data_IF_653994366865
#
_entry.id   IF_653994366865
#
_cell.length_a   1.000
_cell.length_b   1.000
_cell.length_c   1.000
_cell.angle_alpha   90.00
_cell.angle_beta   90.00
_cell.angle_gamma   90.00
#
_symmetry.space_group_name_H-M   'P 1'
#
loop_
_entity.id
_entity.type
_entity.pdbx_description
1 polymer ?
#
# COMPACT_ATOMS: atom_id res chain seq x y z
N UNK A 1 -41.34 -6.48 -17.66
CA UNK A 1 -41.36 -5.01 -16.83
C UNK A 1 -39.82 -4.64 -17.24
N UNK A 2 -39.61 -3.30 -16.94
CA UNK A 2 -38.23 -2.66 -17.44
C UNK A 2 -37.94 -2.65 -15.17
N UNK A 3 -36.65 -3.14 -14.60
CA UNK A 3 -36.81 -2.64 -13.55
C UNK A 3 -37.34 -1.62 -12.87
N UNK A 4 -37.66 -1.02 -11.85
CA UNK A 4 -37.77 -0.20 -11.23
C UNK A 4 -36.89 0.51 -10.84
N UNK A 5 -35.78 1.23 -11.02
CA UNK A 5 -34.41 1.19 -10.67
C UNK A 5 -34.77 2.76 -10.14
N UNK A 6 -34.94 2.87 -8.98
CA UNK A 6 -35.18 3.81 -7.77
C UNK A 6 -33.60 3.81 -7.52
N UNK A 7 -33.38 5.27 -7.48
CA UNK A 7 -32.37 6.06 -6.44
C UNK A 7 -32.66 5.68 -5.05
N UNK A 8 -31.16 5.75 -4.24
CA UNK A 8 -31.51 6.28 -2.66
C UNK A 8 -31.78 7.68 -2.48
N UNK A 9 -31.30 8.59 -3.44
CA UNK A 9 -31.68 9.83 -3.06
C UNK A 9 -32.72 10.35 -3.83
N UNK A 10 -33.25 9.27 -4.47
CA UNK A 10 -34.76 9.71 -4.79
C UNK A 10 -35.80 9.36 -4.23
N UNK A 11 -35.67 8.65 -2.96
CA UNK A 11 -36.42 8.23 -1.94
C UNK A 11 -36.77 9.00 -0.20
N UNK A 12 -37.69 9.13 -0.08
CA UNK A 12 -38.01 10.18 1.50
C UNK A 12 -38.06 9.50 2.68
N UNK A 13 -38.42 9.74 3.90
CA UNK A 13 -38.56 9.18 4.87
C UNK A 13 -40.26 8.53 4.41
N UNK A 14 -40.93 9.49 4.21
CA UNK A 14 -41.94 9.15 3.98
C UNK A 14 -42.42 7.80 3.02
N UNK A 15 -41.50 7.62 2.25
CA UNK A 15 -41.65 6.14 1.10
C UNK A 15 -40.78 5.23 1.92
N UNK A 16 -39.93 5.76 2.79
CA UNK A 16 -39.87 4.33 3.54
C UNK A 16 -40.88 3.75 4.51
N UNK A 17 -41.29 4.83 5.51
CA UNK A 17 -42.47 4.69 6.36
C UNK A 17 -43.49 4.08 5.55
N UNK A 18 -44.00 4.81 3.91
CA UNK A 18 -45.22 3.97 3.47
C UNK A 18 -44.77 2.04 2.71
N UNK A 19 -43.25 1.81 2.59
CA UNK A 19 -43.25 0.72 2.58
C UNK A 19 -43.24 -0.26 4.14
N UNK A 20 -42.86 0.25 4.85
CA UNK A 20 -42.69 -0.71 6.29
C UNK A 20 -43.90 -0.82 6.69
N UNK A 21 -45.22 0.36 6.31
CA UNK A 21 -46.40 -0.13 6.53
C UNK A 21 -47.04 -0.90 5.73
N UNK A 22 -46.46 -1.14 4.18
CA UNK A 22 -47.27 -2.52 3.64
C UNK A 22 -46.37 -3.51 3.83
N UNK A 23 -45.65 -3.98 4.53
CA UNK A 23 -44.87 -5.22 4.72
C UNK A 23 -45.96 -5.23 6.32
N UNK A 24 -46.03 -4.29 7.40
CA UNK A 24 -46.75 -4.01 8.34
C UNK A 24 -48.35 -4.91 8.10
N UNK A 25 -48.96 -4.36 6.48
CA UNK A 25 -50.58 -5.19 6.15
C UNK A 25 -50.40 -6.61 6.03
N UNK A 26 -48.92 -7.35 6.32
CA UNK A 26 -48.82 -8.74 5.78
C UNK A 26 -48.15 -9.58 7.02
N UNK A 27 -47.45 -8.87 7.46
CA UNK A 27 -46.54 -9.21 9.08
C UNK A 27 -46.33 -8.30 9.32
N UNK A 28 -46.21 -8.15 10.70
CA UNK A 28 -45.67 -6.93 11.91
C UNK A 28 -44.67 -7.61 12.53
N UNK A 29 -44.06 -8.62 12.21
CA UNK A 29 -42.42 -9.12 12.76
C UNK A 29 -41.73 -9.12 11.78
N UNK A 30 -42.11 -9.47 10.34
CA UNK A 30 -41.29 -8.43 9.67
C UNK A 30 -41.25 -6.94 9.20
N UNK A 31 -41.40 -6.64 9.64
CA UNK A 31 -41.95 -5.14 9.59
C UNK A 31 -40.68 -4.53 10.31
N UNK A 32 -41.14 -4.93 11.83
CA UNK A 32 -40.05 -4.67 12.63
C UNK A 32 -38.77 -4.57 12.36
N UNK A 33 -38.59 -6.26 12.26
CA UNK A 33 -37.30 -6.43 11.44
C UNK A 33 -36.50 -5.85 10.50
N UNK A 34 -37.38 -5.51 9.18
CA UNK A 34 -36.97 -4.16 8.03
C UNK A 34 -36.85 -2.98 8.67
N UNK A 35 -37.56 -2.24 9.59
CA UNK A 35 -37.33 -1.31 10.32
C UNK A 35 -35.44 -1.56 10.96
N UNK A 36 -35.25 -2.15 12.01
CA UNK A 36 -34.00 -2.56 12.33
C UNK A 36 -33.12 -2.88 11.15
N UNK A 37 -33.10 -3.22 9.89
CA UNK A 37 -32.29 -3.35 8.84
C UNK A 37 -32.19 -2.20 8.72
N UNK A 38 -33.17 -1.32 8.10
CA UNK A 38 -33.17 0.08 7.64
C UNK A 38 -31.98 1.44 8.61
N UNK A 39 -32.87 0.95 9.92
CA UNK A 39 -32.27 1.90 10.90
C UNK A 39 -30.73 1.76 11.13
N UNK A 40 -30.06 0.23 11.23
CA UNK A 40 -29.06 -0.29 10.72
C UNK A 40 -28.18 0.72 9.83
N UNK A 41 -28.31 0.60 8.68
CA UNK A 41 -27.58 0.66 7.55
C UNK A 41 -27.67 2.43 7.30
N UNK A 42 -28.88 2.95 8.14
CA UNK A 42 -28.76 4.19 7.75
C UNK A 42 -28.36 5.30 9.33
N UNK A 43 -28.31 4.86 9.81
CA UNK A 43 -28.18 5.09 11.31
C UNK A 43 -29.29 6.20 11.87
N UNK A 44 -30.36 6.51 10.82
CA UNK A 44 -31.11 7.25 11.50
C UNK A 44 -31.20 8.56 10.65
N UNK A 45 -30.00 8.43 9.60
CA UNK A 45 -29.76 9.95 8.49
C UNK A 45 -30.41 10.05 7.14
N UNK A 46 -31.63 9.05 7.26
CA UNK A 46 -32.44 8.77 6.34
C UNK A 46 -32.06 7.88 4.96
N UNK A 47 -32.08 7.67 3.93
CA UNK A 47 -32.71 6.88 2.99
C UNK A 47 -31.46 7.48 1.49
N UNK A 48 -30.90 8.27 1.55
CA UNK A 48 -29.77 8.83 1.21
C UNK A 48 -28.51 8.49 1.47
N UNK A 49 -28.43 7.55 2.75
CA UNK A 49 -27.45 6.72 3.09
C UNK A 49 -26.95 5.30 2.40
N UNK A 50 -28.49 4.84 2.12
CA UNK A 50 -28.00 3.46 1.72
C UNK A 50 -27.31 3.38 0.26
N UNK A 51 -26.00 2.76 1.04
CA UNK A 51 -25.10 2.68 -0.41
C UNK A 51 -25.33 1.10 -0.57
N UNK A 52 -25.14 0.77 -1.92
CA UNK A 52 -24.85 -1.40 -1.81
C UNK A 52 -23.33 -1.42 -1.42
N UNK A 53 -22.13 -0.73 -1.25
CA UNK A 53 -21.31 -1.20 -0.18
C UNK A 53 -21.59 -1.33 1.10
N UNK A 54 -22.53 -0.77 1.68
CA UNK A 54 -22.74 -0.61 2.88
C UNK A 54 -23.86 -1.73 3.25
N UNK A 55 -24.23 -2.38 2.21
CA UNK A 55 -24.97 -3.34 2.22
C UNK A 55 -24.39 -4.37 1.90
N UNK A 56 -23.71 -4.82 1.37
CA UNK A 56 -22.37 -5.77 1.60
C UNK A 56 -21.30 -5.89 2.51
N UNK A 57 -20.99 -4.47 2.93
CA UNK A 57 -20.42 -4.89 4.55
C UNK A 57 -21.52 -5.20 5.60
N UNK A 58 -22.69 -4.59 5.49
CA UNK A 58 -23.51 -4.83 6.71
C UNK A 58 -23.91 -6.70 6.83
N UNK A 59 -24.01 -7.11 5.41
CA UNK A 59 -24.40 -8.60 5.26
C UNK A 59 -23.40 -9.14 5.52
N UNK A 60 -22.34 -9.34 4.99
CA UNK A 60 -21.02 -9.90 4.70
C UNK A 60 -19.91 -9.69 6.25
N UNK A 61 -20.26 -8.81 6.39
CA UNK A 61 -19.21 -8.34 8.10
C UNK A 61 -19.93 -8.69 9.30
N UNK A 62 -20.66 -7.69 9.53
CA UNK A 62 -21.55 -6.62 10.37
C UNK A 62 -22.57 -7.54 11.28
N UNK A 63 -23.46 -8.19 10.31
CA UNK A 63 -24.31 -9.62 10.75
C UNK A 63 -23.40 -10.36 11.23
N UNK A 64 -22.45 -11.09 10.55
CA UNK A 64 -22.17 -12.26 11.23
C UNK A 64 -20.92 -12.41 12.20
N UNK A 65 -20.55 -10.79 12.81
CA UNK A 65 -19.53 -10.45 13.48
C UNK A 65 -19.57 -9.61 14.81
N UNK A 66 -20.73 -9.06 14.31
CA UNK A 66 -21.45 -8.13 15.50
C UNK A 66 -22.82 -8.52 16.12
N UNK A 67 -23.76 -9.03 15.67
CA UNK A 67 -24.70 -9.44 15.79
C UNK A 67 -24.63 -10.10 17.01
N UNK A 68 -23.61 -11.25 17.18
CA UNK A 68 -23.58 -12.31 18.56
C UNK A 68 -24.40 -12.97 18.58
N UNK A 69 -25.46 -13.98 17.88
CA UNK A 69 -26.35 -14.54 18.23
C UNK A 69 -26.08 -16.20 17.50
N UNK A 70 -26.40 -17.11 18.52
CA UNK A 70 -26.00 -18.53 18.01
C UNK A 70 -27.66 -18.97 17.11
N UNK A 71 -28.55 -18.08 16.81
CA UNK A 71 -29.90 -18.75 16.09
C UNK A 71 -29.27 -19.30 14.58
N UNK A 72 -29.53 -20.49 14.61
CA UNK A 72 -29.56 -20.94 13.39
C UNK A 72 -30.22 -20.28 12.14
N UNK A 73 -29.77 -20.45 11.23
CA UNK A 73 -30.34 -19.64 9.84
C UNK A 73 -30.73 -17.88 10.26
N UNK A 74 -30.26 -17.01 11.24
CA UNK A 74 -30.38 -15.93 11.53
C UNK A 74 -30.09 -14.96 10.55
N UNK A 75 -28.88 -15.06 10.02
CA UNK A 75 -28.09 -14.58 9.09
C UNK A 75 -29.03 -14.17 7.77
N UNK A 76 -29.52 -15.64 7.13
CA UNK A 76 -30.23 -15.48 5.88
C UNK A 76 -31.49 -14.89 5.94
N UNK A 77 -32.33 -15.06 7.38
CA UNK A 77 -33.10 -14.22 7.77
C UNK A 77 -33.12 -12.81 7.80
N UNK A 78 -32.47 -12.23 8.01
CA UNK A 78 -32.12 -10.76 7.83
C UNK A 78 -31.76 -10.33 6.29
N UNK A 79 -31.27 -11.24 5.84
CA UNK A 79 -30.96 -11.32 4.71
C UNK A 79 -32.38 -11.40 3.36
N UNK A 80 -33.21 -11.94 3.51
CA UNK A 80 -34.63 -11.99 3.25
C UNK A 80 -35.27 -10.84 3.39
N UNK A 81 -35.01 -10.49 4.88
CA UNK A 81 -35.83 -9.34 5.44
C UNK A 81 -35.59 -8.04 4.57
N UNK A 82 -34.29 -8.40 4.44
CA UNK A 82 -33.75 -6.85 3.58
C UNK A 82 -34.15 -6.63 2.39
N UNK A 83 -34.01 -7.88 1.51
CA UNK A 83 -34.43 -8.09 0.02
C UNK A 83 -35.71 -7.56 -0.09
N UNK A 84 -37.13 -7.62 0.96
CA UNK A 84 -38.30 -7.97 0.91
C UNK A 84 -38.57 -6.16 1.30
N UNK A 85 -37.39 -5.54 1.75
CA UNK A 85 -37.68 -3.94 2.34
C UNK A 85 -36.92 -3.36 0.79
N UNK A 86 -36.20 -3.83 0.52
CA UNK A 86 -35.89 -3.28 -0.84
C UNK A 86 -36.54 -2.98 -2.48
N UNK A 87 -37.06 -4.28 -2.05
CA UNK A 87 -38.13 -4.70 -3.28
C UNK A 87 -38.94 -3.42 -2.69
N UNK A 88 -40.07 -3.53 -1.58
CA UNK A 88 -40.90 -2.57 -1.71
C UNK A 88 -40.40 -1.43 -1.57
N UNK A 89 -39.12 -0.75 -1.92
CA UNK A 89 -38.13 0.72 -1.70
C UNK A 89 -38.30 0.77 -3.44
N UNK A 90 -38.43 -0.04 -4.28
CA UNK A 90 -37.57 -0.16 -5.87
C UNK A 90 -36.41 0.04 -6.23
N UNK A 91 -35.47 -0.83 -5.04
CA UNK A 91 -34.27 -0.66 -4.81
C UNK A 91 -33.57 -1.78 -5.47
N UNK A 92 -33.94 -2.82 -6.52
CA UNK A 92 -33.60 -3.76 -7.41
C UNK A 92 -32.27 -4.28 -6.82
N UNK A 93 -31.29 -3.52 -7.11
CA UNK A 93 -29.98 -4.15 -7.09
C UNK A 93 -29.45 -4.33 -5.61
N UNK A 94 -29.99 -3.92 -4.80
CA UNK A 94 -29.67 -3.92 -3.46
C UNK A 94 -30.69 -4.92 -2.98
N UNK A 95 -31.66 -5.46 -3.35
CA UNK A 95 -32.57 -6.56 -3.21
C UNK A 95 -31.72 -7.93 -3.92
N UNK A 96 -30.94 -7.39 -4.81
CA UNK A 96 -30.43 -8.74 -5.30
C UNK A 96 -29.08 -9.17 -4.95
N UNK A 97 -28.32 -8.26 -3.94
CA UNK A 97 -27.32 -8.11 -3.38
C UNK A 97 -27.77 -9.23 -1.99
N UNK A 98 -28.56 -9.17 -1.24
CA UNK A 98 -29.35 -10.06 -0.62
C UNK A 98 -29.66 -11.15 -0.87
N UNK A 99 -30.31 -11.65 -2.40
CA UNK A 99 -30.93 -12.79 -2.72
C UNK A 99 -29.22 -13.27 -3.37
N UNK A 100 -28.31 -13.19 -3.77
CA UNK A 100 -27.23 -13.52 -4.12
C UNK A 100 -26.30 -14.64 -3.60
N UNK A 101 -26.17 -15.91 -4.64
CA UNK A 101 -25.60 -17.04 -3.83
C UNK A 101 -23.98 -16.57 -3.03
N UNK A 102 -23.73 -15.43 -3.30
CA UNK A 102 -22.42 -14.99 -2.80
C UNK A 102 -22.72 -14.57 -1.37
N UNK A 103 -23.85 -13.87 -0.69
CA UNK A 103 -24.38 -13.66 0.64
C UNK A 103 -24.59 -14.73 1.35
N UNK A 104 -25.20 -16.22 0.46
CA UNK A 104 -25.12 -16.74 0.80
C UNK A 104 -24.25 -18.18 1.45
N UNK A 105 -23.38 -18.41 0.06
CA UNK A 105 -21.91 -18.57 0.67
C UNK A 105 -21.24 -18.06 1.41
N UNK A 106 -20.85 -16.84 2.37
CA UNK A 106 -20.52 -15.89 2.57
C UNK A 106 -21.16 -16.15 4.45
N UNK A 107 -22.27 -16.70 4.63
CA UNK A 107 -22.93 -16.84 5.38
C UNK A 107 -22.90 -17.88 6.14
N UNK A 108 -22.79 -19.47 5.20
CA UNK A 108 -22.77 -20.44 5.43
C UNK A 108 -21.32 -20.87 5.70
N UNK A 109 -20.33 -19.59 5.55
CA UNK A 109 -18.60 -19.92 5.47
C UNK A 109 -18.24 -19.61 6.91
N UNK A 110 -19.45 -18.80 7.86
CA UNK A 110 -19.32 -18.17 8.96
C UNK A 110 -20.13 -19.07 9.68
N UNK A 111 -21.12 -19.47 9.62
CA UNK A 111 -21.51 -20.84 10.28
C UNK A 111 -20.55 -21.76 10.38
N UNK A 112 -19.59 -22.23 9.70
CA UNK A 112 -18.12 -23.33 9.63
C UNK A 112 -17.26 -22.46 10.70
N UNK A 113 -16.78 -21.27 10.22
CA UNK A 113 -15.83 -20.54 11.24
C UNK A 113 -15.72 -19.10 11.05
N UNK A 114 -14.98 -18.42 11.65
CA UNK A 114 -14.84 -17.11 11.21
C UNK A 114 -13.94 -16.82 10.32
N UNK A 115 -12.51 -17.50 10.40
CA UNK A 115 -11.34 -17.54 9.56
C UNK A 115 -11.76 -18.10 8.14
N UNK A 116 -12.67 -18.81 7.79
CA UNK A 116 -13.62 -19.26 6.48
C UNK A 116 -14.27 -18.35 6.44
N UNK A 117 -15.47 -17.92 7.14
CA UNK A 117 -16.60 -16.46 7.18
C UNK A 117 -15.62 -15.19 6.49
N UNK A 118 -14.48 -14.76 6.96
CA UNK A 118 -13.60 -13.65 6.36
C UNK A 118 -13.01 -13.60 5.59
N UNK A 119 -12.35 -15.04 4.90
CA UNK A 119 -12.30 -15.14 3.91
C UNK A 119 -12.92 -15.17 2.45
N UNK A 120 -14.35 -15.97 2.66
CA UNK A 120 -14.86 -15.65 1.64
C UNK A 120 -15.67 -14.74 1.41
N UNK A 121 -16.13 -13.51 2.37
CA UNK A 121 -16.17 -12.32 2.53
C UNK A 121 -15.16 -11.72 1.78
N UNK A 122 -13.93 -11.52 1.84
CA UNK A 122 -12.75 -10.69 0.78
C UNK A 122 -13.25 -11.22 -0.57
N UNK A 123 -13.31 -12.70 -0.86
CA UNK A 123 -13.65 -13.21 -2.25
C UNK A 123 -14.29 -12.72 -2.67
N UNK A 124 -15.46 -12.32 -2.05
CA UNK A 124 -16.96 -11.79 -2.54
C UNK A 124 -16.95 -10.44 -2.52
N UNK A 125 -16.37 -9.68 -1.83
CA UNK A 125 -15.93 -8.09 -2.26
C UNK A 125 -14.96 -8.46 -3.18
N UNK A 126 -13.99 -8.48 -3.58
CA UNK A 126 -13.48 -8.45 -4.80
C UNK A 126 -14.30 -9.22 -5.99
N UNK A 127 -15.03 -10.12 -6.07
CA UNK A 127 -16.04 -10.10 -6.93
C UNK A 127 -17.02 -9.15 -6.92
N UNK A 128 -17.83 -8.66 -6.06
CA UNK A 128 -18.50 -7.59 -6.14
C UNK A 128 -18.69 -6.62 -7.58
N UNK A 129 -17.15 -6.01 -7.83
CA UNK A 129 -17.12 -4.92 -8.57
C UNK A 129 -17.45 -3.35 -7.93
N UNK A 130 -17.49 -3.28 -6.74
CA UNK A 130 -17.74 -2.42 -5.85
C UNK A 130 -16.46 -1.88 -5.55
N UNK A 131 -15.84 -2.65 -4.69
CA UNK A 131 -14.56 -2.56 -4.06
C UNK A 131 -13.45 -1.58 -4.53
N UNK A 132 -13.47 -0.88 -4.20
CA UNK A 132 -11.94 -0.09 -4.78
C UNK A 132 -10.85 -0.52 -5.51
N UNK A 133 -10.32 -1.17 -6.22
CA UNK A 133 -9.24 -1.55 -6.69
C UNK A 133 -8.57 -0.57 -6.18
N UNK A 134 -6.83 -1.08 -5.76
CA UNK A 134 -5.38 -0.71 -5.95
C UNK A 134 -5.25 -0.18 -7.41
N UNK A 135 -4.41 0.99 -7.80
CA UNK A 135 -3.76 1.38 -8.61
C UNK A 135 -2.66 1.36 -8.86
N UNK A 136 -1.90 1.34 -10.12
CA UNK A 136 -0.39 1.18 -10.32
C UNK A 136 0.45 2.80 -9.26
N UNK A 137 -0.37 3.73 -8.97
CA UNK A 137 0.10 4.98 -8.60
C UNK A 137 -0.43 5.60 -6.95
N UNK A 138 -1.44 4.48 -6.86
CA UNK A 138 -2.29 4.39 -5.98
C UNK A 138 -2.76 3.18 -4.63
N UNK A 139 -2.36 3.38 -3.48
CA UNK A 139 -3.22 2.26 -2.99
C UNK A 139 -3.93 2.60 -1.82
N UNK A 140 -4.73 1.97 -1.56
CA UNK A 140 -5.60 2.21 -0.61
C UNK A 140 -4.95 1.44 0.55
N UNK A 141 -4.47 2.63 2.03
CA UNK A 141 -4.79 1.90 3.53
C UNK A 141 -5.63 0.85 3.98
N UNK A 142 -5.32 -0.13 4.87
CA UNK A 142 -6.31 -0.70 5.91
C UNK A 142 -6.60 -0.07 6.74
N UNK A 143 -6.07 1.44 7.35
CA UNK A 143 -6.40 2.32 8.02
C UNK A 143 -6.70 3.51 7.30
N UNK A 144 -7.57 3.98 7.22
CA UNK A 144 -8.06 5.21 6.58
C UNK A 144 -8.24 6.58 6.96
N UNK A 145 -7.82 7.79 7.22
CA UNK A 145 -8.14 8.88 7.66
C UNK A 145 -9.65 9.22 7.26
N UNK A 146 -10.20 10.81 7.76
CA UNK A 146 -11.48 10.87 7.00
C UNK A 146 -11.68 11.32 5.63
N UNK A 147 -10.35 12.06 4.88
CA UNK A 147 -10.32 11.88 3.47
C UNK A 147 -10.20 11.04 2.72
N UNK A 148 -9.46 10.14 2.95
CA UNK A 148 -9.27 8.69 2.67
C UNK A 148 -10.39 7.69 2.88
N UNK A 149 -11.12 7.58 3.74
CA UNK A 149 -12.40 7.35 4.24
C UNK A 149 -13.52 7.97 3.29
N UNK A 150 -13.38 9.01 2.78
CA UNK A 150 -14.53 9.36 2.17
C UNK A 150 -14.36 9.34 0.75
N UNK A 151 -13.01 9.61 0.66
CA UNK A 151 -12.38 9.03 -1.30
C UNK A 151 -12.64 7.82 -1.60
N UNK A 152 -12.76 6.88 -0.88
CA UNK A 152 -13.29 5.53 -0.55
C UNK A 152 -14.47 5.52 -1.00
N UNK A 153 -15.77 5.86 -0.49
CA UNK A 153 -16.91 6.00 -0.75
C UNK A 153 -17.41 6.54 -1.81
N UNK A 154 -16.44 7.55 -2.05
CA UNK A 154 -16.96 8.54 -3.20
C UNK A 154 -16.54 7.21 -4.80
N UNK A 155 -15.58 6.35 -4.52
CA UNK A 155 -14.83 5.29 -5.18
C UNK A 155 -16.45 4.23 -5.76
N UNK A 156 -16.60 4.00 -4.41
CA UNK A 156 -17.50 3.18 -4.54
C UNK A 156 -19.39 3.49 -5.13
N UNK A 157 -19.46 4.71 -4.87
CA UNK A 157 -20.83 5.74 -5.63
C UNK A 157 -20.60 5.35 -7.02
N UNK A 158 -18.90 5.57 -7.20
CA UNK A 158 -18.90 5.81 -8.69
C UNK A 158 -19.01 4.30 -9.82
N UNK A 159 -18.76 3.45 -9.05
CA UNK A 159 -18.48 1.86 -9.04
C UNK A 159 -19.92 1.49 -9.34
N UNK A 160 -21.00 2.14 -8.24
CA UNK A 160 -22.27 1.74 -7.93
C UNK A 160 -23.07 2.28 -9.45
N UNK A 161 -22.79 3.20 -9.68
CA UNK A 161 -23.49 3.94 -10.39
C UNK A 161 -23.47 3.32 -11.79
N UNK A 162 -21.83 3.26 -12.00
CA UNK A 162 -21.57 2.32 -13.68
C UNK A 162 -22.34 0.65 -13.72
N UNK A 163 -22.40 0.33 -13.02
CA UNK A 163 -22.87 -0.79 -12.32
C UNK A 163 -24.68 -1.04 -13.13
N UNK A 164 -25.24 0.11 -12.22
CA UNK A 164 -26.59 0.18 -12.56
C UNK A 164 -26.64 0.70 -14.04
N UNK A 165 -26.01 1.77 -14.62
CA UNK A 165 -25.90 2.26 -16.23
C UNK A 165 -25.69 0.75 -17.06
N UNK A 166 -24.94 -0.27 -16.72
CA UNK A 166 -24.51 -1.26 -17.38
C UNK A 166 -22.86 -0.75 -18.02
N UNK A 167 -22.28 0.22 -17.64
CA UNK A 167 -20.86 0.95 -18.04
C UNK A 167 -19.96 0.19 -17.52
N UNK A 168 -20.42 -0.53 -16.09
CA UNK A 168 -19.04 -2.11 -15.98
C UNK A 168 -20.03 -2.70 -15.47
N UNK A 169 -19.52 -3.97 -16.51
CA UNK A 169 -20.53 -5.04 -16.52
C UNK A 169 -19.38 -6.77 -15.46
N UNK A 170 -19.50 -6.98 -14.14
CA UNK A 170 -18.69 -7.94 -13.38
C UNK A 170 -18.46 -9.25 -14.59
N UNK A 171 -17.59 -9.83 -14.63
CA UNK A 171 -17.52 -11.28 -15.21
C UNK A 171 -17.39 -10.72 -16.53
N UNK A 172 -17.69 -9.83 -16.99
CA UNK A 172 -17.29 -9.42 -18.34
C UNK A 172 -16.01 -9.73 -19.16
N UNK A 173 -15.13 -9.20 -20.27
CA UNK A 173 -14.15 -9.01 -20.84
C UNK A 173 -13.64 -7.58 -20.58
N UNK A 174 -12.69 -7.70 -19.76
CA UNK A 174 -11.63 -6.65 -19.22
C UNK A 174 -12.46 -5.47 -18.05
N UNK A 175 -13.46 -6.25 -17.39
CA UNK A 175 -14.06 -5.58 -16.59
C UNK A 175 -13.54 -5.36 -15.32
N UNK A 176 -12.36 -5.55 -15.07
CA UNK A 176 -11.45 -5.14 -13.85
C UNK A 176 -10.28 -4.03 -14.40
N UNK A 177 -10.29 -4.22 -15.56
CA UNK A 177 -9.30 -2.70 -16.45
C UNK A 177 -10.50 -1.43 -16.17
N UNK A 178 -12.04 -1.75 -16.83
CA UNK A 178 -12.60 -0.68 -16.62
C UNK A 178 -13.02 0.00 -15.53
N UNK A 179 -13.30 -1.27 -14.41
CA UNK A 179 -12.92 -1.06 -12.75
C UNK A 179 -12.20 0.03 -12.63
N UNK A 180 -10.62 -0.32 -12.78
CA UNK A 180 -9.63 0.57 -12.52
C UNK A 180 -9.63 2.13 -13.25
N UNK A 181 -10.46 1.93 -13.75
CA UNK A 181 -10.19 2.99 -15.16
C UNK A 181 -11.44 4.17 -14.14
N UNK A 182 -12.55 3.02 -13.98
CA UNK A 182 -13.70 4.26 -13.02
C UNK A 182 -12.78 5.15 -11.51
N UNK A 183 -12.56 3.73 -10.82
CA UNK A 183 -11.71 4.55 -9.87
C UNK A 183 -10.79 5.65 -10.13
N UNK A 184 -9.94 5.67 -10.83
CA UNK A 184 -9.00 6.90 -11.29
C UNK A 184 -10.03 7.92 -11.04
N UNK A 185 -11.19 8.16 -12.40
CA UNK A 185 -11.88 8.77 -12.60
C UNK A 185 -12.48 10.21 -11.32
N UNK A 186 -12.77 8.87 -10.54
CA UNK A 186 -13.17 9.47 -9.26
C UNK A 186 -11.92 10.15 -8.43
N UNK A 187 -10.86 9.41 -8.34
CA UNK A 187 -9.68 9.72 -7.25
C UNK A 187 -9.85 11.18 -7.85
N UNK A 188 -9.50 11.42 -9.63
CA UNK A 188 -8.98 12.36 -10.33
C UNK A 188 -10.08 13.99 -10.28
N UNK A 189 -11.37 13.38 -9.71
CA UNK A 189 -12.70 13.86 -9.92
C UNK A 189 -12.35 15.23 -8.82
N UNK A 190 -12.77 16.85 -8.85
CA UNK A 190 -12.61 17.37 -8.15
C UNK A 190 -13.13 17.16 -6.25
N UNK A 191 -12.24 17.84 -5.58
CA UNK A 191 -12.70 17.78 -3.90
C UNK A 191 -14.04 19.03 -4.14
N UNK A 192 -15.03 18.51 -3.16
CA UNK A 192 -16.18 19.40 -3.12
C UNK A 192 -15.99 20.31 -2.57
N UNK A 193 -15.77 20.49 -1.20
CA UNK A 193 -15.15 21.88 -0.41
C UNK A 193 -13.40 21.71 -0.29
N UNK A 194 -12.58 21.63 -0.87
CA UNK A 194 -11.39 22.08 -1.25
C UNK A 194 -10.86 22.36 -2.67
N UNK A 195 -11.11 23.61 -3.13
CA UNK A 195 -11.06 24.31 -4.65
C UNK A 195 -9.67 23.67 -5.03
N UNK A 196 -9.42 23.14 -6.20
CA UNK A 196 -7.76 23.23 -6.71
C UNK A 196 -7.40 21.63 -6.14
N UNK A 197 -7.90 20.78 -5.30
CA UNK A 197 -7.97 19.39 -5.00
C UNK A 197 -8.48 18.38 -5.93
N UNK A 198 -7.73 17.15 -6.06
CA UNK A 198 -8.55 16.20 -6.43
C UNK A 198 -8.93 15.34 -5.11
N UNK A 199 -10.01 14.49 -4.90
CA UNK A 199 -9.65 13.28 -4.06
C UNK A 199 -7.92 12.74 -3.91
N UNK A 200 -7.58 11.91 -4.22
CA UNK A 200 -6.28 12.23 -4.90
C UNK A 200 -5.04 12.79 -4.05
N UNK A 201 -5.70 13.61 -4.27
CA UNK A 201 -4.31 14.79 -3.34
C UNK A 201 -4.94 14.88 -2.16
N UNK A 202 -6.10 14.99 -1.87
CA UNK A 202 -6.95 15.35 -0.38
C UNK A 202 -6.21 14.02 0.43
N UNK A 203 -6.57 12.95 -0.68
CA UNK A 203 -5.78 11.51 0.63
C UNK A 203 -4.16 12.18 1.00
N UNK A 204 -3.72 12.15 -0.12
CA UNK A 204 -2.11 12.41 -0.08
C UNK A 204 -2.03 13.81 1.04
N UNK A 205 -2.08 14.64 1.21
CA UNK A 205 -2.24 15.87 2.21
C UNK A 205 -2.44 15.39 3.33
N UNK A 206 -3.65 14.52 3.83
CA UNK A 206 -4.05 13.62 4.77
C UNK A 206 -3.10 12.81 5.51
N UNK A 207 -2.36 12.10 4.15
CA UNK A 207 -1.64 11.44 5.35
C UNK A 207 -0.23 12.02 5.28
N UNK A 208 0.46 12.92 4.78
CA UNK A 208 1.92 13.59 5.24
C UNK A 208 1.10 14.49 5.96
N UNK A 209 0.11 14.97 6.34
CA UNK A 209 -0.22 15.72 7.61
C UNK A 209 -0.38 14.58 9.10
N UNK A 210 -1.14 13.64 8.57
CA UNK A 210 -0.69 12.51 10.13
C UNK A 210 0.72 12.36 10.01
N UNK A 211 1.43 11.54 9.34
CA UNK A 211 2.93 11.83 9.29
C UNK A 211 3.63 12.66 9.89
N UNK A 212 3.06 13.96 9.90
CA UNK A 212 3.77 14.65 10.73
C UNK A 212 3.34 14.68 12.05
N UNK A 213 2.11 14.71 12.28
CA UNK A 213 1.55 14.53 13.66
C UNK A 213 1.92 13.77 14.35
N UNK A 214 2.06 12.27 13.78
CA UNK A 214 2.37 11.25 14.75
C UNK A 214 3.70 11.55 15.17
N UNK A 215 4.55 12.17 14.48
CA UNK A 215 5.89 12.59 14.92
C UNK A 215 6.05 13.67 16.00
N UNK A 216 5.09 14.30 15.97
CA UNK A 216 5.16 15.41 16.77
C UNK A 216 4.20 15.05 18.44
N UNK A 217 3.63 14.15 17.88
CA UNK A 217 2.92 13.36 19.64
C UNK A 217 3.77 13.07 20.34
N UNK A 218 5.14 12.39 19.78
CA UNK A 218 6.06 11.66 20.70
C UNK A 218 7.87 12.50 20.87
N UNK A 219 7.67 12.78 19.48
CA UNK A 219 9.08 13.63 19.69
C UNK A 219 8.97 15.28 18.62
N UNK A 220 8.93 15.88 19.44
CA UNK A 220 9.10 17.56 19.16
C UNK A 220 10.01 17.90 18.09
N UNK A 221 11.21 17.09 17.95
CA UNK A 221 12.44 17.46 17.17
C UNK A 221 12.03 16.61 15.84
N UNK A 222 11.13 15.23 15.74
CA UNK A 222 11.03 14.74 14.73
C UNK A 222 9.98 15.51 13.45
N UNK A 223 9.05 15.63 14.59
CA UNK A 223 7.73 16.45 14.09
C UNK A 223 8.07 17.80 13.65
N UNK A 224 9.18 18.46 14.23
CA UNK A 224 9.83 19.49 13.50
C UNK A 224 10.38 19.76 11.94
N UNK A 225 11.55 18.50 11.76
CA UNK A 225 12.08 18.03 10.71
C UNK A 225 11.08 17.62 9.33
N UNK A 226 9.65 17.08 10.16
CA UNK A 226 9.20 16.29 9.12
C UNK A 226 8.08 17.62 8.80
N UNK A 227 7.85 18.43 9.43
CA UNK A 227 6.81 19.65 9.27
C UNK A 227 7.53 20.62 8.32
N UNK A 228 9.11 20.74 8.39
CA UNK A 228 9.87 21.34 7.24
C UNK A 228 10.03 20.89 5.96
N UNK A 229 9.71 19.81 5.56
CA UNK A 229 10.00 19.25 4.34
C UNK A 229 8.52 18.68 3.96
N UNK A 230 7.40 18.92 4.97
CA UNK A 230 6.06 17.79 4.61
C UNK A 230 5.73 18.92 3.35
N UNK A 231 5.81 20.48 2.75
CA UNK A 231 5.22 20.51 1.68
C UNK A 231 6.08 20.08 0.15
N UNK A 232 7.02 19.50 0.46
CA UNK A 232 7.90 18.86 -0.66
C UNK A 232 7.50 17.88 -0.85
N UNK A 233 6.94 16.80 -0.33
CA UNK A 233 5.97 15.82 -0.54
C UNK A 233 5.46 16.05 -1.13
N UNK A 234 4.31 17.13 -1.00
CA UNK A 234 2.81 17.27 -1.38
C UNK A 234 2.51 16.38 -3.17
N UNK A 235 3.78 16.86 -3.80
CA UNK A 235 3.61 16.55 -5.00
C UNK A 235 4.50 15.50 -4.97
N UNK A 236 4.37 14.47 -6.52
CA UNK A 236 5.27 13.80 -6.84
C UNK A 236 7.16 14.07 -7.12
N UNK A 237 7.88 13.46 -6.97
CA UNK A 237 9.23 13.82 -6.81
C UNK A 237 9.88 13.42 -8.40
N UNK A 238 9.85 14.47 -9.18
CA UNK A 238 10.75 14.02 -9.80
C UNK A 238 12.18 13.20 -10.26
N UNK A 239 12.23 12.45 -10.85
CA UNK A 239 13.20 11.05 -10.85
C UNK A 239 14.79 12.50 -11.06
N UNK A 240 15.66 11.72 -10.37
CA UNK A 240 17.31 12.77 -10.50
C UNK A 240 17.62 12.71 -12.08
N UNK A 241 18.29 14.05 -12.59
CA UNK A 241 18.88 14.00 -13.61
C UNK A 241 20.17 13.35 -14.63
N UNK A 242 20.18 13.05 -15.14
CA UNK A 242 21.49 11.11 -15.21
C UNK A 242 20.25 10.26 -14.89
N UNK A 243 19.66 9.62 -14.24
CA UNK A 243 18.73 8.60 -14.05
C UNK A 243 19.28 7.30 -15.01
N UNK A 244 19.51 7.14 -16.05
CA UNK A 244 19.80 6.07 -16.73
C UNK A 244 21.26 5.84 -16.54
N UNK A 245 22.55 6.91 -16.10
CA UNK A 245 23.62 6.51 -15.37
C UNK A 245 23.28 5.89 -13.84
N UNK A 246 22.70 6.42 -13.05
CA UNK A 246 22.54 6.51 -11.84
C UNK A 246 22.24 4.74 -11.82
N UNK A 247 21.12 4.38 -12.68
CA UNK A 247 20.38 3.37 -12.63
C UNK A 247 21.36 2.08 -13.31
N UNK A 248 22.44 2.34 -14.45
CA UNK A 248 23.63 1.29 -14.88
C UNK A 248 23.58 -0.02 -14.39
N UNK A 249 24.20 0.45 -12.96
CA UNK A 249 24.75 -0.92 -12.32
C UNK A 249 23.98 -1.99 -12.71
N UNK A 250 22.07 -1.71 -12.18
CA UNK A 250 20.82 -2.58 -11.99
C UNK A 250 20.34 -2.50 -13.14
N UNK A 251 20.40 -1.82 -14.40
CA UNK A 251 19.92 -2.19 -15.93
C UNK A 251 21.35 -2.88 -17.06
N UNK A 252 22.22 -3.12 -16.13
CA UNK A 252 23.43 -3.67 -17.10
C UNK A 252 23.33 -4.82 -16.35
N UNK A 253 23.65 -4.95 -15.50
CA UNK A 253 23.43 -6.49 -14.29
C UNK A 253 22.29 -7.43 -14.63
N UNK A 254 21.07 -6.83 -15.16
CA UNK A 254 19.92 -7.68 -15.64
C UNK A 254 19.96 -7.91 -17.13
N UNK A 255 21.29 -6.88 -18.30
CA UNK A 255 21.15 -7.19 -19.34
C UNK A 255 21.92 -8.50 -19.47
N UNK A 256 23.73 -7.97 -18.81
CA UNK A 256 24.35 -9.45 -18.45
C UNK A 256 23.61 -10.56 -18.17
N UNK A 257 22.97 -10.38 -17.44
CA UNK A 257 22.54 -12.18 -16.74
C UNK A 257 21.54 -13.08 -18.31
N UNK A 258 20.89 -11.94 -18.67
CA UNK A 258 19.85 -12.59 -19.98
C UNK A 258 19.01 -13.30 -19.04
N UNK A 259 18.72 -14.19 -19.82
CA UNK A 259 17.29 -14.95 -19.50
C UNK A 259 17.40 -15.50 -17.91
N UNK A 260 18.56 -16.45 -17.77
CA UNK A 260 19.14 -17.23 -16.71
C UNK A 260 20.41 -17.31 -16.16
N UNK A 261 21.15 -17.79 -15.30
CA UNK A 261 22.56 -18.09 -15.09
C UNK A 261 22.26 -19.36 -13.98
N UNK A 262 23.06 -20.23 -14.28
CA UNK A 262 23.18 -21.67 -13.25
C UNK A 262 24.14 -21.15 -11.93
N UNK A 263 23.52 -21.49 -10.84
CA UNK A 263 24.13 -21.47 -9.59
C UNK A 263 24.66 -22.81 -9.24
N UNK A 264 25.75 -22.27 -8.26
CA UNK A 264 26.67 -23.40 -7.39
C UNK A 264 25.70 -24.02 -6.61
N UNK A 265 26.28 -24.82 -5.71
CA UNK A 265 25.73 -25.67 -4.92
C UNK A 265 25.28 -25.11 -3.50
N UNK A 266 25.85 -23.73 -3.45
CA UNK A 266 25.97 -23.08 -1.89
C UNK A 266 24.91 -21.61 -2.66
N UNK A 267 24.31 -21.70 -3.61
CA UNK A 267 23.42 -20.79 -4.14
C UNK A 267 24.19 -19.21 -4.77
N UNK A 268 25.31 -19.29 -4.89
CA UNK A 268 26.52 -18.53 -5.71
C UNK A 268 26.40 -18.44 -6.73
N UNK A 269 26.29 -17.25 -7.77
CA UNK A 269 26.75 -17.11 -9.33
C UNK A 269 27.90 -18.02 -9.76
N UNK A 270 28.08 -18.56 -11.12
CA UNK A 270 29.30 -19.34 -10.81
C UNK A 270 30.23 -18.64 -11.50
N UNK A 271 31.58 -18.87 -10.96
CA UNK A 271 32.81 -17.92 -11.30
C UNK A 271 32.85 -17.76 -12.63
N UNK A 272 33.03 -18.06 -14.10
CA UNK A 272 32.65 -17.83 -15.19
C UNK A 272 31.88 -16.33 -15.24
N UNK A 273 30.84 -16.62 -14.72
CA UNK A 273 29.41 -15.22 -14.96
C UNK A 273 30.17 -14.31 -13.94
N UNK A 274 30.76 -14.59 -12.71
CA UNK A 274 31.82 -13.85 -11.56
C UNK A 274 32.48 -12.84 -12.53
N UNK A 275 33.56 -13.61 -13.55
CA UNK A 275 34.35 -13.23 -13.71
C UNK A 275 34.27 -12.01 -15.08
N UNK A 276 32.99 -13.23 -15.77
CA UNK A 276 32.86 -11.72 -16.81
C UNK A 276 32.27 -10.51 -16.62
N UNK A 277 31.17 -10.46 -15.41
CA UNK A 277 30.69 -9.00 -14.37
C UNK A 277 31.95 -8.06 -14.49
N UNK A 278 32.66 -8.68 -13.10
CA UNK A 278 34.00 -7.95 -13.04
C UNK A 278 34.98 -7.14 -14.32
N UNK A 279 34.90 -7.53 -15.34
CA UNK A 279 35.57 -7.43 -16.57
C UNK A 279 34.53 -6.44 -17.37
N UNK A 280 32.99 -6.04 -17.37
CA UNK A 280 32.13 -5.65 -17.71
C UNK A 280 31.37 -4.49 -17.01
N UNK A 281 31.29 -4.98 -15.28
CA UNK A 281 30.99 -3.99 -14.73
C UNK A 281 31.10 -2.64 -14.75
N UNK A 282 29.69 -1.09 -14.58
CA UNK A 282 29.40 -0.06 -14.88
C UNK A 282 29.96 0.64 -13.39
N UNK A 283 30.19 -0.40 -12.84
CA UNK A 283 30.54 0.27 -11.18
C UNK A 283 31.94 0.36 -10.71
N UNK A 284 32.17 1.36 -10.03
CA UNK A 284 33.44 1.21 -8.87
C UNK A 284 33.84 0.22 -7.72
N UNK A 285 34.29 -0.60 -8.06
CA UNK A 285 34.93 -1.47 -6.95
C UNK A 285 35.80 -0.91 -5.17
N UNK A 286 35.11 -0.07 -4.80
CA UNK A 286 35.70 0.62 -3.40
C UNK A 286 36.96 -0.28 -3.10
N UNK A 287 36.92 -1.66 -2.92
CA UNK A 287 38.05 -2.25 -2.45
C UNK A 287 38.69 -2.98 -3.77
N UNK A 288 38.86 -2.28 -4.72
CA UNK A 288 39.69 -2.83 -6.01
C UNK A 288 41.07 -3.94 -5.94
N UNK A 289 40.44 -4.96 -5.71
CA UNK A 289 41.47 -6.14 -5.69
C UNK A 289 41.88 -6.52 -6.95
N UNK A 290 43.49 -6.41 -7.31
CA UNK A 290 44.44 -6.55 -8.22
C UNK A 290 43.87 -7.90 -8.60
N UNK A 291 43.00 -8.63 -7.98
CA UNK A 291 43.39 -10.19 -8.35
C UNK A 291 41.71 -10.35 -9.50
N UNK A 292 41.58 -11.51 -9.94
CA UNK A 292 40.22 -11.63 -10.43
C UNK A 292 39.94 -12.71 -9.26
N UNK A 293 38.46 -12.44 -9.14
CA UNK A 293 37.36 -12.74 -8.07
C UNK A 293 36.87 -14.75 -8.45
N UNK A 294 37.29 -15.02 -7.59
CA UNK A 294 37.33 -16.83 -6.88
C UNK A 294 35.90 -17.02 -7.13
N UNK A 295 35.00 -16.11 -6.55
CA UNK A 295 33.10 -16.27 -6.22
C UNK A 295 32.91 -15.08 -6.06
N UNK A 296 31.29 -15.02 -6.32
CA UNK A 296 30.74 -13.87 -6.24
C UNK A 296 30.98 -13.35 -4.72
N UNK A 297 31.12 -13.79 -3.66
CA UNK A 297 31.73 -13.09 -2.36
C UNK A 297 32.63 -11.92 -2.13
N UNK A 298 33.82 -12.49 -3.76
CA UNK A 298 34.91 -12.00 -3.88
C UNK A 298 34.17 -10.32 -4.83
N UNK A 299 33.21 -10.61 -5.26
CA UNK A 299 32.70 -9.14 -5.78
C UNK A 299 31.42 -8.40 -4.90
N UNK A 300 31.54 -7.73 -3.82
CA UNK A 300 30.86 -7.48 -2.65
C UNK A 300 29.44 -6.42 -3.63
N UNK A 301 29.94 -5.74 -4.75
CA UNK A 301 28.93 -5.01 -5.10
C UNK A 301 28.01 -5.70 -5.78
N UNK A 302 28.90 -6.79 -6.39
CA UNK A 302 27.75 -7.83 -7.78
C UNK A 302 26.61 -8.44 -6.19
N UNK A 303 26.88 -9.05 -5.52
CA UNK A 303 26.17 -9.95 -4.24
C UNK A 303 25.44 -9.14 -3.99
N UNK A 304 25.42 -7.82 -3.54
CA UNK A 304 24.37 -6.82 -2.83
C UNK A 304 23.22 -6.53 -3.96
N UNK A 305 23.89 -6.41 -5.07
CA UNK A 305 23.03 -5.79 -6.25
C UNK A 305 22.17 -7.25 -6.64
N UNK A 306 22.67 -8.33 -6.90
CA UNK A 306 22.04 -9.16 -7.04
C UNK A 306 20.73 -9.81 -6.06
N UNK A 307 21.41 -9.38 -4.65
CA UNK A 307 20.60 -9.52 -3.36
C UNK A 307 19.02 -8.54 -3.37
N UNK A 308 19.54 -7.44 -3.52
CA UNK A 308 18.59 -6.18 -4.17
C UNK A 308 17.46 -7.01 -4.98
N UNK A 309 18.28 -6.50 -6.07
CA UNK A 309 17.73 -7.13 -7.16
C UNK A 309 16.13 -8.77 -7.58
N UNK A 310 16.88 -9.42 -6.30
CA UNK A 310 16.00 -10.87 -5.80
C UNK A 310 14.97 -10.02 -4.99
N UNK A 311 15.43 -9.46 -4.34
CA UNK A 311 14.40 -8.82 -2.86
C UNK A 311 13.50 -7.83 -3.49
N UNK A 312 13.66 -7.04 -5.10
CA UNK A 312 12.98 -6.35 -5.54
C UNK A 312 12.05 -7.17 -6.56
N UNK A 313 12.09 -8.07 -6.81
CA UNK A 313 11.65 -9.28 -7.24
C UNK A 313 11.96 -9.43 -8.44
N UNK A 314 13.08 -8.42 -9.48
CA UNK A 314 13.57 -8.69 -10.81
C UNK A 314 14.53 -10.07 -10.81
N UNK A 315 14.96 -11.00 -9.91
CA UNK A 315 15.52 -11.85 -10.15
C UNK A 315 14.74 -12.91 -9.31
N UNK A 316 14.68 -14.03 -9.74
CA UNK A 316 14.32 -15.59 -8.49
C UNK A 316 14.80 -16.43 -8.77
N UNK A 317 15.22 -17.04 -7.54
CA UNK A 317 16.36 -18.43 -7.57
C UNK A 317 15.01 -19.23 -7.87
N UNK A 318 15.63 -20.50 -8.74
CA UNK A 318 14.18 -21.67 -9.14
C UNK A 318 15.53 -23.02 -9.28
N UNK A 319 15.51 -23.38 -7.81
CA UNK A 319 15.96 -24.71 -8.06
C UNK A 319 18.02 -24.24 -7.74
N UNK A 320 18.48 -24.78 -8.41
CA UNK A 320 20.14 -24.30 -9.14
C UNK A 320 19.93 -22.95 -10.24
N UNK A 321 19.21 -22.46 -10.16
CA UNK A 321 18.99 -21.70 -11.86
C UNK A 321 18.84 -20.00 -10.87
N UNK A 322 19.05 -19.18 -10.91
CA UNK A 322 18.80 -17.60 -11.02
C UNK A 322 18.23 -17.22 -12.04
N UNK A 323 16.48 -17.20 -12.46
CA UNK A 323 15.55 -16.15 -13.90
C UNK A 323 15.92 -14.42 -13.08
N UNK A 324 15.82 -14.27 -14.84
CA UNK A 324 15.23 -12.96 -14.95
C UNK A 324 13.51 -13.17 -14.77
N UNK A 325 12.59 -12.08 -14.00
CA UNK A 325 11.55 -12.26 -13.94
C UNK A 325 10.97 -11.04 -15.52
N UNK A 326 9.40 -10.69 -15.02
CA UNK A 326 9.04 -9.85 -16.42
C UNK A 326 9.17 -8.35 -15.91
N UNK A 327 8.97 -8.35 -14.21
CA UNK A 327 9.68 -7.39 -13.88
C UNK A 327 11.43 -6.92 -14.29
N UNK A 328 12.10 -8.02 -13.98
CA UNK A 328 13.69 -7.78 -14.82
C UNK A 328 13.82 -7.40 -15.51
N UNK A 329 13.05 -7.75 -16.99
CA UNK A 329 12.99 -7.53 -18.10
C UNK A 329 12.57 -5.98 -18.53
N UNK A 330 11.35 -5.71 -17.42
CA UNK A 330 11.11 -4.24 -17.64
C UNK A 330 12.00 -3.34 -17.31
N UNK A 331 12.54 -3.60 -16.36
CA UNK A 331 13.28 -2.78 -15.56
C UNK A 331 14.82 -2.53 -16.58
N UNK A 332 15.32 -4.02 -17.25
CA UNK A 332 16.45 -3.82 -18.29
C UNK A 332 15.74 -2.50 -19.49
N UNK A 333 15.48 -2.52 -19.54
CA UNK A 333 14.65 -1.24 -20.71
C UNK A 333 14.14 0.31 -19.95
N UNK A 334 13.75 0.06 -18.95
CA UNK A 334 13.22 0.92 -17.91
C UNK A 334 13.88 1.68 -16.83
N UNK A 335 14.43 2.58 -16.96
CA UNK A 335 15.62 3.39 -15.90
C UNK A 335 14.86 3.70 -14.91
N UNK A 336 13.46 4.20 -15.47
CA UNK A 336 12.21 4.87 -14.52
C UNK A 336 12.07 3.82 -13.46
N UNK A 337 11.54 2.99 -14.00
CA UNK A 337 10.81 1.36 -13.40
C UNK A 337 11.78 0.83 -12.21
N UNK A 338 12.86 1.05 -12.80
CA UNK A 338 14.64 0.89 -11.78
C UNK A 338 14.05 1.53 -11.13
N UNK A 339 14.53 2.81 -10.50
CA UNK A 339 14.47 3.61 -9.57
C UNK A 339 13.39 3.94 -8.87
N UNK A 340 12.00 3.55 -9.37
CA UNK A 340 10.81 3.65 -8.63
C UNK A 340 11.08 2.20 -7.86
N UNK A 341 11.28 1.51 -8.75
CA UNK A 341 11.83 -0.07 -8.23
C UNK A 341 12.29 -0.07 -6.31
N UNK A 342 13.67 0.85 -6.22
CA UNK A 342 14.39 1.03 -5.61
C UNK A 342 13.72 1.98 -4.71
N UNK A 343 13.04 3.17 -4.41
CA UNK A 343 12.96 3.55 -3.44
C UNK A 343 11.71 2.90 -2.47
N UNK A 344 10.86 2.21 -3.21
CA UNK A 344 10.29 0.99 -2.12
C UNK A 344 10.98 -0.13 -1.55
N UNK A 345 12.51 -0.57 -1.95
CA UNK A 345 13.37 -2.02 -1.74
C UNK A 345 14.48 -1.38 -1.28
N UNK A 346 14.89 -0.03 -1.34
CA UNK A 346 16.12 0.15 -0.43
C UNK A 346 16.39 -1.13 0.33
N UNK A 347 15.24 -0.74 1.41
CA UNK A 347 15.28 -0.92 2.99
C UNK A 347 14.40 -1.88 3.02
N UNK A 348 14.08 -2.91 3.56
CA UNK A 348 13.22 -3.83 4.02
C UNK A 348 12.57 -2.81 5.13
N UNK A 349 10.96 -3.31 5.19
CA UNK A 349 9.92 -2.76 6.46
C UNK A 349 10.24 -2.75 7.43
N UNK A 350 9.83 -2.28 8.19
CA UNK A 350 10.06 -1.64 9.88
C UNK A 350 11.32 -1.12 10.06
N UNK A 351 12.09 -1.90 10.96
CA UNK A 351 13.52 -1.03 11.79
C UNK A 351 14.51 -1.05 10.38
N UNK A 352 14.69 -1.04 9.80
CA UNK A 352 15.65 -1.27 8.60
C UNK A 352 15.25 -0.04 7.93
N UNK A 353 13.63 0.02 7.19
CA UNK A 353 13.34 1.20 6.32
C UNK A 353 13.26 2.35 7.35
N UNK A 354 12.48 2.21 8.88
CA UNK A 354 12.73 3.53 10.25
C UNK A 354 13.89 4.20 10.01
N UNK A 355 15.23 3.41 9.87
CA UNK A 355 16.72 3.72 10.03
C UNK A 355 17.09 4.77 9.23
N UNK A 356 16.38 3.97 7.69
CA UNK A 356 17.03 4.84 6.02
C UNK A 356 16.31 5.72 6.14
N UNK A 357 14.96 6.04 6.39
CA UNK A 357 13.78 7.12 6.53
C UNK A 357 14.41 8.61 7.17
N UNK A 358 14.86 8.06 8.53
CA UNK A 358 15.18 8.93 9.74
C UNK A 358 16.67 10.06 9.36
N UNK A 359 17.85 8.56 8.63
CA UNK A 359 18.63 9.16 8.30
C UNK A 359 18.55 10.50 7.05
N UNK A 360 17.41 9.63 6.21
CA UNK A 360 16.71 10.76 5.01
C UNK A 360 16.50 12.42 5.56
N UNK A 361 15.55 11.96 6.54
CA UNK A 361 15.08 13.06 7.08
C UNK A 361 16.23 13.91 7.67
N UNK A 362 17.22 13.28 8.08
CA UNK A 362 18.10 14.33 9.05
C UNK A 362 19.24 14.89 7.88
N UNK A 363 19.62 14.34 6.64
CA UNK A 363 20.35 14.54 5.92
C UNK A 363 19.96 15.74 4.51
N UNK A 364 19.14 15.78 4.73
CA UNK A 364 17.96 17.02 4.06
C UNK A 364 17.81 18.30 5.08
N UNK A 365 17.40 17.97 5.96
CA UNK A 365 17.53 18.88 7.38
C UNK A 365 18.86 19.72 7.64
N UNK A 366 20.33 19.27 6.71
CA UNK A 366 21.76 19.45 7.01
C UNK A 366 22.53 20.03 5.67
N UNK A 367 21.20 19.89 4.51
CA UNK A 367 21.18 20.60 3.26
C UNK A 367 22.53 20.11 2.49
N UNK A 368 23.12 18.94 2.48
CA UNK A 368 24.19 18.19 1.95
C UNK A 368 25.32 18.07 2.41
N UNK A 369 25.52 18.70 3.79
CA UNK A 369 27.02 19.08 4.31
C UNK A 369 27.34 17.84 4.84
N UNK A 370 28.35 17.07 4.39
CA UNK A 370 29.01 15.85 5.23
C UNK A 370 28.18 16.13 7.08
N UNK A 371 27.68 15.06 7.42
CA UNK A 371 27.87 14.38 8.84
C UNK A 371 28.21 13.41 9.23
N UNK A 372 28.42 13.44 10.20
CA UNK A 372 29.56 12.39 10.45
C UNK A 372 28.87 10.79 11.08
N UNK A 373 29.14 9.74 10.62
CA UNK A 373 28.46 8.78 10.76
C UNK A 373 28.19 8.48 12.35
N UNK A 374 28.77 8.39 13.28
CA UNK A 374 29.00 8.43 15.02
C UNK A 374 27.62 9.44 15.26
N UNK A 375 27.39 11.01 14.92
CA UNK A 375 26.51 12.15 15.03
C UNK A 375 25.42 11.52 14.86
N UNK A 376 24.89 11.20 13.79
CA UNK A 376 24.19 10.54 12.79
C UNK A 376 23.29 9.21 13.42
N UNK A 377 24.35 8.36 13.60
CA UNK A 377 23.77 7.27 14.31
C UNK A 377 23.47 7.26 15.63
N UNK A 378 23.82 8.03 16.82
CA UNK A 378 23.50 8.83 17.73
C UNK A 378 22.04 9.57 17.62
N UNK A 379 21.79 10.18 16.95
CA UNK A 379 20.71 11.12 16.25
C UNK A 379 19.59 9.95 16.25
N UNK A 380 19.86 9.17 14.79
CA UNK A 380 19.02 8.19 14.92
C UNK A 380 18.17 7.21 16.04
N UNK A 381 19.52 7.01 16.68
CA UNK A 381 19.30 5.95 17.91
C UNK A 381 18.16 6.76 18.77
N UNK A 382 18.28 8.36 19.15
CA UNK A 382 17.73 8.77 20.00
C UNK A 382 16.01 9.13 19.11
N UNK A 383 15.66 9.27 18.37
CA UNK A 383 14.64 9.91 17.55
C UNK A 383 13.75 8.31 17.37
N UNK A 384 14.72 7.02 17.45
CA UNK A 384 14.24 6.03 17.60
C UNK A 384 13.50 5.86 18.97
N UNK A 385 14.54 6.21 20.13
CA UNK A 385 13.81 5.90 21.42
C UNK A 385 12.14 6.74 21.51
N UNK A 386 12.85 7.68 21.16
CA UNK A 386 11.86 9.37 21.46
C UNK A 386 10.19 8.53 21.17
N UNK A 387 10.31 8.08 19.50
CA UNK A 387 9.08 7.17 18.92
C UNK A 387 8.71 5.89 19.28
N UNK A 388 9.38 5.19 20.54
CA UNK A 388 9.04 4.24 20.89
C UNK A 388 9.28 2.96 20.65
N UNK A 389 10.38 2.89 19.59
CA UNK A 389 10.97 1.95 19.30
C UNK A 389 11.71 1.41 20.04
N UNK A 390 11.59 -0.45 20.18
CA UNK A 390 11.78 -1.55 21.32
C UNK A 390 12.65 -3.00 20.23
N UNK A 391 13.81 -2.88 20.83
CA UNK A 391 14.50 -4.16 20.51
C UNK A 391 14.73 -5.01 21.46
N UNK A 392 15.04 -6.57 21.60
CA UNK A 392 14.86 -7.28 22.40
C UNK A 392 16.48 -7.82 22.62
N UNK A 393 17.04 -8.08 23.39
CA UNK A 393 18.42 -8.22 23.76
C UNK A 393 18.02 -9.11 25.30
N UNK A 394 18.45 -10.42 25.16
CA UNK A 394 18.88 -11.06 26.20
C UNK A 394 17.32 -11.45 26.50
N UNK A 395 15.95 -11.25 25.95
CA UNK A 395 14.59 -11.63 26.51
C UNK A 395 14.02 -9.74 27.05
N UNK A 396 15.02 -9.03 27.39
CA UNK A 396 14.49 -7.67 27.79
C UNK A 396 14.28 -7.01 26.85
N UNK A 397 12.96 -6.37 26.59
CA UNK A 397 12.85 -4.75 26.03
C UNK A 397 13.69 -3.44 26.26
N UNK A 398 14.54 -3.23 25.31
CA UNK A 398 15.18 -2.07 25.22
C UNK A 398 15.45 -1.11 24.52
N UNK A 399 15.63 -0.12 24.39
CA UNK A 399 15.35 1.08 22.97
C UNK A 399 16.86 0.67 22.13
N UNK A 400 16.59 0.52 21.03
CA UNK A 400 17.69 0.72 19.95
C UNK A 400 19.10 1.41 20.37
N UNK A 401 19.97 0.92 20.32
CA UNK A 401 21.33 1.44 20.44
C UNK A 401 21.98 1.81 19.19
N UNK A 402 23.09 2.04 18.80
CA UNK A 402 23.89 2.66 18.06
C UNK A 402 24.16 1.81 17.54
N UNK A 403 24.69 0.53 17.47
CA UNK A 403 25.27 -0.81 16.79
C UNK A 403 24.12 -1.51 16.03
N UNK A 404 23.06 -1.28 16.66
CA UNK A 404 21.77 -1.61 15.96
C UNK A 404 21.37 -0.64 15.04
N UNK A 405 21.40 0.48 15.04
CA UNK A 405 20.96 1.48 13.51
C UNK A 405 22.30 1.53 12.74
N UNK A 406 23.55 1.13 12.82
CA UNK A 406 24.75 1.09 12.13
C UNK A 406 24.45 -0.37 11.31
N UNK A 407 24.16 -1.37 11.85
CA UNK A 407 23.64 -2.88 10.98
C UNK A 407 22.47 -3.08 10.12
N UNK A 408 21.82 -2.16 10.53
CA UNK A 408 20.80 -1.23 9.54
C UNK A 408 20.93 -0.68 8.58
N UNK A 409 21.65 0.60 9.10
CA UNK A 409 21.49 1.62 7.82
C UNK A 409 23.26 1.14 7.08
N UNK A 410 24.11 -0.05 7.41
CA UNK A 410 25.25 -0.09 6.13
C UNK A 410 24.59 -1.01 5.09
N UNK A 411 23.70 -1.52 4.86
CA UNK A 411 23.06 -2.27 3.43
C UNK A 411 22.86 -1.57 2.78
N UNK A 412 21.72 -0.98 3.14
CA UNK A 412 20.59 0.36 2.46
C UNK A 412 21.69 1.29 1.73
N UNK A 413 22.34 1.80 2.84
CA UNK A 413 23.10 3.11 2.47
C UNK A 413 24.34 2.57 1.46
N UNK A 414 24.88 1.50 1.37
CA UNK A 414 25.95 1.10 0.60
C UNK A 414 24.96 0.92 -0.71
N UNK A 415 23.74 0.95 -1.05
CA UNK A 415 23.03 0.28 -2.21
C UNK A 415 22.91 2.05 -2.52
N UNK A 416 22.71 3.18 -1.77
CA UNK A 416 22.23 4.01 -2.07
C UNK A 416 23.45 4.97 -3.03
N UNK A 417 24.63 4.47 -2.16
CA UNK A 417 25.68 5.02 -2.88
C UNK A 417 26.45 4.46 -4.01
N UNK A 418 26.20 3.16 -4.32
CA UNK A 418 26.16 2.07 -5.30
C UNK A 418 25.39 2.85 -7.06
N UNK A 419 24.65 3.68 -6.61
CA UNK A 419 23.46 4.36 -7.54
C UNK A 419 24.21 5.79 -7.79
N UNK A 420 25.02 5.75 -6.67
CA UNK A 420 25.36 7.46 -6.30
C UNK A 420 24.36 8.74 -6.18
N UNK A 421 23.63 7.72 -4.97
CA UNK A 421 22.61 8.62 -4.34
C UNK A 421 23.09 9.06 -3.03
N UNK A 422 24.10 8.65 -2.89
CA UNK A 422 24.37 8.60 -1.30
C UNK A 422 26.17 8.55 -1.13
N UNK A 423 27.06 9.44 -0.61
CA UNK A 423 28.44 9.44 -0.72
C UNK A 423 28.62 9.06 0.61
N UNK A 424 30.07 8.45 0.70
CA UNK A 424 30.87 7.96 1.92
C UNK A 424 32.17 8.39 2.21
N UNK A 425 32.50 9.38 2.97
CA UNK A 425 33.86 9.83 2.71
C UNK A 425 34.78 9.15 4.16
N UNK A 426 36.06 9.89 4.19
CA UNK A 426 36.72 9.52 5.05
C UNK A 426 37.07 8.53 5.44
N UNK A 427 38.36 7.82 6.52
CA UNK A 427 38.77 6.68 6.68
C UNK A 427 37.98 5.68 7.86
N UNK A 428 37.99 4.67 8.34
CA UNK A 428 37.55 4.11 9.33
C UNK A 428 36.94 5.08 10.90
N UNK A 429 37.86 6.01 10.68
CA UNK A 429 37.75 6.88 11.78
C UNK A 429 36.87 8.10 11.78
N UNK A 430 37.09 8.41 10.59
CA UNK A 430 36.35 10.01 10.47
C UNK A 430 35.35 9.71 9.75
N UNK A 431 34.28 8.53 9.81
CA UNK A 431 33.50 8.41 8.62
C UNK A 431 32.48 9.35 8.46
N UNK A 432 32.45 9.86 7.21
CA UNK A 432 31.15 11.06 6.92
C UNK A 432 30.37 10.55 5.92
N UNK A 433 28.72 10.97 5.74
CA UNK A 433 28.00 10.91 4.90
C UNK A 433 27.23 11.97 4.09
N UNK A 434 27.25 12.16 3.22
CA UNK A 434 26.39 13.21 2.45
C UNK A 434 25.49 12.82 1.25
N UNK A 435 24.86 13.62 0.91
CA UNK A 435 23.46 13.26 -0.06
C UNK A 435 23.79 14.39 -1.38
N UNK A 436 24.38 13.48 -2.46
CA UNK A 436 24.87 14.76 -3.81
C UNK A 436 23.01 14.98 -4.17
N UNK A 437 22.87 16.27 -5.06
CA UNK A 437 21.39 16.67 -5.69
C UNK A 437 21.11 15.29 -6.14
N UNK A 438 21.24 14.46 -7.15
CA UNK A 438 20.59 12.73 -7.19
C UNK A 438 19.83 12.61 -6.14
N UNK A 439 21.15 12.21 -4.78
CA UNK A 439 20.71 11.67 -3.99
C UNK A 439 19.57 12.34 -2.98
N UNK A 440 19.34 13.71 -3.34
CA UNK A 440 18.40 14.80 -2.53
C UNK A 440 16.80 13.99 -2.90
N UNK A 441 17.09 14.20 -4.16
CA UNK A 441 15.63 14.04 -5.04
C UNK A 441 15.02 12.09 -4.75
N UNK A 442 15.72 11.58 -4.67
CA UNK A 442 15.49 10.12 -4.66
C UNK A 442 15.00 9.99 -2.68
N UNK A 443 16.12 10.53 -2.36
CA UNK A 443 15.75 10.34 -0.39
C UNK A 443 14.36 10.95 -0.46
N UNK A 444 13.70 12.45 -0.95
CA UNK A 444 12.49 12.78 -0.90
C UNK A 444 11.51 11.80 -1.59
N UNK A 445 11.95 10.74 -2.41
CA UNK A 445 10.78 9.81 -2.80
C UNK A 445 10.96 8.81 -2.44
N UNK A 446 11.92 8.60 -1.82
CA UNK A 446 11.25 7.82 -0.71
C UNK A 446 10.78 8.08 0.94
N UNK A 447 10.94 9.07 1.41
CA UNK A 447 10.08 9.91 2.37
C UNK A 447 8.48 9.95 1.60
N UNK A 448 8.43 10.48 0.30
CA UNK A 448 7.08 10.40 0.30
C UNK A 448 6.58 8.81 -0.09
N UNK A 449 7.10 8.02 -0.69
CA UNK A 449 6.48 6.92 -0.52
C UNK A 449 6.19 6.41 0.50
N UNK A 450 6.72 6.73 1.97
CA UNK A 450 6.42 6.59 3.28
C UNK A 450 4.95 7.54 3.93
N UNK A 451 5.59 8.41 3.60
CA UNK A 451 4.60 9.58 4.50
C UNK A 451 3.29 9.49 3.56
N UNK A 452 2.84 9.52 2.39
CA UNK A 452 2.01 9.34 1.11
C UNK A 452 1.71 7.79 1.17
N UNK A 453 1.67 6.90 1.46
CA UNK A 453 1.78 5.55 1.24
C UNK A 453 0.66 4.87 2.10
N UNK A 454 -0.34 3.99 1.68
CA UNK A 454 -0.94 3.27 2.76
C UNK A 454 -0.40 3.11 3.79
N UNK A 455 -1.75 3.25 4.80
CA UNK A 455 -1.43 2.78 6.51
C UNK A 455 -2.33 1.92 6.45
N UNK A 456 -1.20 0.97 7.56
CA UNK A 456 -1.48 -0.67 7.79
C UNK A 456 -1.69 -0.42 9.18
N UNK A 457 -1.52 0.69 10.13
CA UNK A 457 -1.81 1.28 11.37
C UNK A 457 -2.38 1.98 11.63
N UNK A 458 -3.35 2.56 12.36
CA UNK A 458 -3.89 3.75 13.02
C UNK A 458 -3.05 4.21 14.00
N UNK A 459 -1.95 3.90 14.04
CA UNK A 459 -1.44 5.06 14.87
C UNK A 459 0.73 4.53 14.62
#
# INVERSE_FOLDING_TARGET
>A
MAPNRRQPWDLTDDDVSAAIARISKHDEELAREAQHVYDTLTWGEGPGQLRRAGVQDWLWYRVPTKYMTDEAGYMGRLADTAAVLFDELGLDGYAEVCRDERTAAVHAAFDRSDAEGLEAMRKARDASGIEPPDLDDFVWGQTMGMEEATAHATVEDALETALDSGDLVVGGRAWRARQRAITAAALDGRHPIEPGQSWRTAVVTERIGDWVRNGSMRSDRVGRRRADIANRLLHPIDPPPNLTEHMAPATRLLDLLGDHQPLTQAGYLNRAFVVRVHEQRPWEDPLRTRRTPRSETDEIVLHRLRGWLECAGALRKRGKVLRRTERGTAMTNDPLLAWATLIHSVAPEGWDRFVIDDAAEILIERGGAPVATGDLFDEIATDAADLGWRTTDGGAQRAPSVDDVRRAFHNSWALLDLFGFASEHGDWRDRAVSVPPAGESTLLAMLRAGAAGPKSRPW
#
